data_IF_448378527580
#
_entry.id   IF_448378527580
#
_cell.length_a   1.000
_cell.length_b   1.000
_cell.length_c   1.000
_cell.angle_alpha   90.00
_cell.angle_beta   90.00
_cell.angle_gamma   90.00
#
_symmetry.space_group_name_H-M   'P 1'
#
loop_
_entity.id
_entity.type
_entity.pdbx_description
1 polymer ?
#
# COMPACT_ATOMS: atom_id res chain seq x y z
N UNK A 1 41.43 24.96 -13.11
CA UNK A 1 41.20 23.67 -12.49
C UNK A 1 40.49 24.32 -11.53
N UNK A 2 39.05 25.53 -10.59
CA UNK A 2 38.50 26.28 -10.48
C UNK A 2 37.23 25.70 -10.42
N UNK A 3 36.90 25.59 -12.21
CA UNK A 3 35.62 25.73 -12.63
C UNK A 3 34.76 24.22 -13.07
N UNK A 4 35.81 23.44 -12.98
CA UNK A 4 35.47 21.99 -12.74
C UNK A 4 34.68 21.43 -11.43
N UNK A 5 35.61 22.12 -10.03
CA UNK A 5 34.38 21.97 -8.62
C UNK A 5 33.16 22.30 -8.86
N UNK A 6 33.04 23.56 -9.28
CA UNK A 6 31.62 23.67 -9.32
C UNK A 6 30.69 22.66 -10.07
N UNK A 7 30.70 22.55 -11.43
CA UNK A 7 30.46 21.64 -11.95
C UNK A 7 29.50 20.71 -11.60
N UNK A 8 30.78 19.59 -11.08
CA UNK A 8 30.42 18.67 -10.12
C UNK A 8 29.43 18.47 -8.66
N UNK A 9 29.73 19.66 -7.81
CA UNK A 9 28.88 20.21 -6.76
C UNK A 9 26.96 20.51 -7.33
N UNK A 10 27.04 21.04 -8.55
CA UNK A 10 25.53 20.81 -9.12
C UNK A 10 25.27 19.74 -9.56
N UNK A 11 26.09 18.90 -9.90
CA UNK A 11 25.58 17.32 -10.50
C UNK A 11 24.94 17.35 -8.95
N UNK A 12 25.95 16.56 -8.24
CA UNK A 12 25.48 15.99 -7.31
C UNK A 12 24.35 16.78 -6.09
N UNK A 13 24.22 18.15 -6.52
CA UNK A 13 23.11 18.37 -5.88
C UNK A 13 21.74 18.26 -6.56
N UNK A 14 22.06 18.36 -7.73
CA UNK A 14 20.51 17.64 -8.86
C UNK A 14 20.29 16.46 -8.48
N UNK A 15 21.09 15.23 -8.29
CA UNK A 15 20.53 13.75 -7.77
C UNK A 15 19.70 14.09 -6.22
N UNK A 16 20.31 14.98 -5.37
CA UNK A 16 19.33 15.38 -4.04
C UNK A 16 17.98 15.67 -4.41
N UNK A 17 17.63 15.93 -5.62
CA UNK A 17 15.86 16.47 -5.36
C UNK A 17 15.16 15.78 -6.35
N UNK A 18 15.90 13.93 -6.56
CA UNK A 18 14.70 13.13 -7.95
C UNK A 18 14.32 12.18 -6.22
N UNK A 19 14.26 12.01 -5.37
CA UNK A 19 14.05 11.21 -4.08
C UNK A 19 12.51 11.49 -4.19
N UNK A 20 11.50 9.97 -4.80
CA UNK A 20 10.01 10.71 -4.83
C UNK A 20 9.34 10.18 -3.48
N UNK A 21 9.41 11.36 -2.75
CA UNK A 21 8.43 10.92 -1.39
C UNK A 21 7.31 10.56 -2.34
N UNK A 22 6.50 9.39 -1.72
CA UNK A 22 5.04 9.01 -1.88
C UNK A 22 4.01 9.37 -0.69
N UNK A 23 3.20 10.08 -0.80
CA UNK A 23 1.94 9.62 0.64
C UNK A 23 0.46 9.83 0.14
N UNK A 24 -0.45 9.33 1.13
CA UNK A 24 -2.03 9.42 1.11
C UNK A 24 -2.15 9.54 2.76
N UNK A 25 -3.48 10.46 2.64
CA UNK A 25 -3.82 11.12 3.92
C UNK A 25 -4.73 9.40 4.78
N UNK A 26 -4.86 9.52 5.82
CA UNK A 26 -5.29 8.69 6.52
C UNK A 26 -6.92 8.98 7.21
N UNK A 27 -7.50 8.45 6.87
CA UNK A 27 -8.68 8.53 7.70
C UNK A 27 -9.10 7.16 8.63
N UNK A 28 -9.59 7.98 9.79
CA UNK A 28 -9.94 6.94 10.79
C UNK A 28 -11.28 6.88 11.02
N UNK A 29 -11.45 5.58 11.17
CA UNK A 29 -12.66 5.22 11.56
C UNK A 29 -12.81 3.95 12.20
N UNK A 30 -13.91 4.10 13.31
CA UNK A 30 -14.15 2.96 14.60
C UNK A 30 -13.85 1.47 13.99
N UNK A 31 -13.02 0.74 14.66
CA UNK A 31 -12.96 -1.05 13.88
C UNK A 31 -14.30 -1.36 14.55
N UNK A 32 -14.43 -2.51 13.27
CA UNK A 32 -15.77 -3.75 13.42
C UNK A 32 -15.81 -4.37 14.26
N UNK A 33 -16.47 -4.82 14.90
CA UNK A 33 -17.05 -5.81 16.08
C UNK A 33 -16.31 -7.04 15.56
N UNK A 34 -16.45 -7.37 14.39
CA UNK A 34 -16.09 -8.80 14.11
C UNK A 34 -14.36 -8.92 14.35
N UNK A 35 -13.78 -7.80 14.35
CA UNK A 35 -12.42 -7.69 14.19
C UNK A 35 -11.81 -8.09 15.71
N UNK A 36 -12.73 -8.10 16.55
CA UNK A 36 -12.29 -8.71 18.04
C UNK A 36 -12.84 -9.99 18.20
N UNK A 37 -13.47 -10.29 17.48
CA UNK A 37 -14.29 -12.15 17.27
C UNK A 37 -12.47 -13.34 17.41
N UNK A 38 -12.96 -14.08 18.50
CA UNK A 38 -11.82 -14.95 18.57
C UNK A 38 -10.70 -14.09 19.56
N UNK A 39 -10.42 -13.13 19.50
CA UNK A 39 -9.16 -12.46 20.75
C UNK A 39 -9.48 -12.93 22.28
N UNK A 40 -8.28 -13.93 22.45
CA UNK A 40 -8.43 -13.81 23.84
C UNK A 40 -8.22 -12.87 24.82
N UNK A 41 -8.80 -12.19 26.23
CA UNK A 41 -8.24 -11.39 27.31
C UNK A 41 -6.68 -11.28 27.34
N UNK A 42 -5.96 -10.39 26.54
CA UNK A 42 -4.73 -10.32 26.88
C UNK A 42 -4.03 -8.89 26.70
N UNK A 43 -3.72 -8.09 27.38
CA UNK A 43 -2.78 -6.71 27.31
C UNK A 43 -1.72 -7.20 25.92
N UNK A 44 -1.37 -6.54 24.88
CA UNK A 44 -0.65 -6.89 24.00
C UNK A 44 0.68 -5.77 24.58
N UNK A 45 1.85 -6.04 25.06
CA UNK A 45 2.50 -4.92 25.88
C UNK A 45 3.35 -4.49 24.66
N UNK A 46 3.05 -4.54 23.54
CA UNK A 46 4.09 -3.77 22.34
C UNK A 46 3.14 -2.45 21.93
N UNK A 47 2.00 -2.51 21.92
CA UNK A 47 1.53 -0.92 21.37
C UNK A 47 1.95 -0.07 22.43
N UNK A 48 2.43 1.20 21.14
CA UNK A 48 2.69 2.60 21.76
C UNK A 48 2.38 3.24 22.53
N UNK A 49 1.09 2.88 22.85
CA UNK A 49 0.01 3.85 23.98
C UNK A 49 1.25 4.70 24.67
N UNK A 50 0.77 6.42 24.83
CA UNK A 50 1.52 7.06 25.97
C UNK A 50 0.60 6.83 27.08
N UNK A 51 -0.77 7.37 26.67
CA UNK A 51 -1.81 7.18 27.32
C UNK A 51 -3.17 6.47 27.17
N UNK A 52 -4.36 6.46 28.09
CA UNK A 52 -5.31 5.68 28.21
C UNK A 52 -6.53 6.60 27.23
N UNK A 53 -6.21 7.70 26.78
CA UNK A 53 -6.44 8.63 26.25
C UNK A 53 -6.17 8.29 24.04
N UNK A 54 -5.33 7.87 24.39
CA UNK A 54 -4.58 7.42 22.95
C UNK A 54 -5.31 6.35 22.29
N UNK A 55 -6.30 6.18 20.62
CA UNK A 55 -6.26 6.00 19.75
C UNK A 55 -4.94 4.93 19.27
N UNK A 56 -5.50 3.82 19.21
CA UNK A 56 -4.80 2.70 18.92
C UNK A 56 -5.52 2.16 17.73
N UNK A 57 -4.36 2.61 16.42
CA UNK A 57 -5.03 2.52 14.82
C UNK A 57 -4.33 1.25 14.40
N UNK A 58 -4.91 -0.09 13.91
CA UNK A 58 -4.54 -1.07 13.18
C UNK A 58 -5.19 -1.24 12.04
N UNK A 59 -4.52 -1.43 11.00
CA UNK A 59 -4.85 -1.71 9.63
C UNK A 59 -4.15 -2.43 8.73
N UNK A 60 -4.42 -2.65 7.34
CA UNK A 60 -3.45 -3.59 5.69
C UNK A 60 -3.27 -2.24 5.52
N UNK A 61 -2.15 -2.20 4.72
CA UNK A 61 -1.48 -1.12 3.86
C UNK A 61 -1.33 -1.98 2.54
N UNK A 62 -2.44 -2.25 1.40
CA UNK A 62 -2.50 -3.17 0.41
C UNK A 62 -3.18 -1.73 -0.53
N UNK A 63 -2.24 -1.22 -1.65
CA UNK A 63 -3.00 0.23 -2.39
C UNK A 63 -1.82 -0.05 -3.84
N UNK A 64 -2.15 -0.33 -4.56
CA UNK A 64 -1.19 -0.65 -6.23
C UNK A 64 0.07 0.32 -5.80
N UNK A 65 -0.42 1.50 -5.72
CA UNK A 65 1.04 2.46 -5.35
C UNK A 65 2.10 2.28 -4.54
N UNK A 66 1.70 1.02 -3.24
CA UNK A 66 2.29 1.01 -2.22
C UNK A 66 3.34 -0.27 -2.92
N UNK A 67 4.96 0.26 -2.71
CA UNK A 67 6.21 -0.31 -2.50
C UNK A 67 6.97 0.54 -2.32
N UNK A 68 7.74 -0.59 -1.45
CA UNK A 68 9.10 -0.06 -0.25
C UNK A 68 10.38 -1.69 -0.56
N UNK A 69 11.17 -0.89 -0.47
CA UNK A 69 12.31 -1.72 -0.81
C UNK A 69 12.77 -2.11 1.05
N UNK A 70 12.31 -1.64 1.75
CA UNK A 70 12.57 -2.23 3.16
C UNK A 70 10.87 -1.65 4.36
N UNK A 71 11.01 -2.04 5.39
CA UNK A 71 9.90 -1.39 6.43
C UNK A 71 10.14 -0.59 7.33
N UNK A 72 11.29 0.40 6.91
CA UNK A 72 11.92 1.50 7.40
C UNK A 72 11.28 2.63 6.71
N UNK A 73 11.38 2.68 5.32
CA UNK A 73 11.18 3.30 4.05
C UNK A 73 9.05 3.53 4.41
N UNK A 74 8.75 3.21 5.61
CA UNK A 74 7.16 3.86 5.53
C UNK A 74 7.62 4.76 6.99
N UNK A 75 6.76 5.60 6.61
CA UNK A 75 6.42 6.32 8.48
C UNK A 75 5.00 7.05 8.06
N UNK A 76 4.37 7.00 9.82
CA UNK A 76 3.27 7.65 9.71
C UNK A 76 3.12 9.40 10.32
N UNK A 77 3.16 10.31 9.38
CA UNK A 77 3.44 12.07 10.18
C UNK A 77 2.07 12.35 11.08
N UNK A 78 2.20 13.25 11.44
CA UNK A 78 1.04 14.22 11.77
C UNK A 78 1.17 15.38 11.22
N UNK A 79 0.13 16.19 11.19
CA UNK A 79 -0.39 17.41 10.56
C UNK A 79 1.27 18.53 11.40
N UNK A 80 2.31 18.15 11.91
CA UNK A 80 3.39 18.99 12.48
C UNK A 80 4.45 18.32 11.69
N UNK A 81 4.66 17.14 10.78
CA UNK A 81 5.12 16.79 10.03
C UNK A 81 6.50 15.39 11.06
N UNK A 82 5.95 15.25 12.41
CA UNK A 82 6.33 14.51 13.42
C UNK A 82 6.20 13.03 12.59
N UNK A 83 7.07 12.24 13.13
CA UNK A 83 7.08 10.91 12.61
C UNK A 83 6.64 9.83 13.84
N UNK A 84 5.19 9.41 13.91
CA UNK A 84 4.56 8.26 15.11
C UNK A 84 5.35 7.43 15.06
N UNK A 85 5.84 6.51 16.24
CA UNK A 85 5.82 5.03 16.47
C UNK A 85 5.28 4.31 15.54
N UNK A 86 5.45 3.22 14.30
CA UNK A 86 4.86 2.67 13.62
C UNK A 86 5.39 1.43 14.26
N UNK A 87 4.76 0.33 14.61
CA UNK A 87 4.64 -0.82 14.62
C UNK A 87 4.63 -1.65 13.31
N UNK A 88 5.23 -2.57 13.03
CA UNK A 88 5.03 -4.15 11.64
C UNK A 88 4.65 -5.29 12.11
N UNK A 89 3.82 -5.90 11.52
CA UNK A 89 3.43 -7.50 11.77
C UNK A 89 4.15 -7.96 10.90
N UNK A 90 5.51 -8.54 11.06
CA UNK A 90 6.49 -9.37 10.55
C UNK A 90 5.56 -10.37 9.46
N UNK A 91 4.64 -11.08 10.26
CA UNK A 91 3.85 -12.45 9.31
C UNK A 91 3.16 -11.59 8.27
N UNK A 92 2.98 -10.15 8.55
CA UNK A 92 1.97 -9.49 7.54
C UNK A 92 2.51 -9.20 6.04
N UNK A 93 4.19 -8.88 6.34
CA UNK A 93 4.87 -8.55 5.37
C UNK A 93 5.02 -9.30 4.12
N UNK A 94 4.24 -9.11 3.09
CA UNK A 94 4.30 -9.65 1.52
C UNK A 94 4.79 -8.91 0.89
N UNK A 95 5.56 -9.31 0.05
CA UNK A 95 6.89 -8.97 -1.66
C UNK A 95 6.91 -9.65 -2.10
N UNK A 96 6.21 -8.97 -3.69
CA UNK A 96 5.99 -9.48 -5.22
C UNK A 96 7.50 -9.83 -5.50
N UNK A 97 7.91 -10.74 -6.00
CA UNK A 97 9.26 -10.99 -6.29
C UNK A 97 10.48 -10.65 -5.13
N UNK A 98 9.95 -10.75 -4.15
CA UNK A 98 11.33 -10.56 -3.25
C UNK A 98 12.13 -9.73 -2.54
N UNK A 99 11.71 -8.57 -3.81
CA UNK A 99 13.12 -7.45 -3.41
C UNK A 99 11.88 -6.29 -2.87
N UNK A 100 10.51 -6.41 -2.62
CA UNK A 100 9.82 -5.17 -2.67
C UNK A 100 8.67 -5.59 -2.06
N UNK A 101 8.06 -4.79 -0.55
CA UNK A 101 7.44 -4.84 -0.01
C UNK A 101 5.92 -4.39 -0.21
N UNK A 102 4.61 -4.67 -0.65
CA UNK A 102 3.58 -4.23 -1.59
C UNK A 102 2.47 -4.54 -0.70
N UNK A 103 2.38 -5.23 0.69
CA UNK A 103 1.31 -5.06 1.78
C UNK A 103 1.61 -5.15 2.68
N UNK A 104 1.40 -4.69 3.85
CA UNK A 104 1.77 -4.60 5.22
C UNK A 104 0.93 -4.84 6.38
N UNK A 105 0.85 -5.19 7.59
CA UNK A 105 -0.08 -4.53 8.56
C UNK A 105 0.62 -4.01 9.59
N UNK A 106 0.56 -2.53 9.76
CA UNK A 106 0.53 -2.01 10.55
C UNK A 106 -0.10 -1.81 12.06
N UNK A 107 0.70 -1.27 12.76
CA UNK A 107 -0.28 -0.40 14.21
C UNK A 107 0.43 0.81 14.23
N UNK A 108 -0.29 1.64 15.10
CA UNK A 108 0.49 2.79 16.14
C UNK A 108 -0.59 3.51 17.03
N UNK A 109 -0.02 4.23 17.74
CA UNK A 109 -0.71 5.21 18.32
C UNK A 109 -1.07 6.42 18.04
N UNK A 110 -2.21 7.30 18.37
CA UNK A 110 -2.23 8.65 18.22
C UNK A 110 -3.41 9.19 18.64
N UNK A 111 -2.99 10.32 20.33
CA UNK A 111 -3.49 11.05 20.40
C UNK A 111 -4.66 11.84 20.04
N UNK A 112 -5.56 12.19 20.67
CA UNK A 112 -7.05 13.16 20.20
C UNK A 112 -6.47 14.81 19.88
N UNK A 113 -5.57 14.87 20.37
CA UNK A 113 -4.73 16.82 19.94
C UNK A 113 -4.08 16.47 19.40
N UNK A 114 -3.70 15.44 18.75
CA UNK A 114 -2.83 15.39 17.27
C UNK A 114 -3.32 14.98 16.19
N UNK A 115 -4.87 14.32 16.13
CA UNK A 115 -5.67 14.50 15.54
C UNK A 115 -6.51 15.77 15.43
N UNK A 116 -6.70 16.75 16.37
CA UNK A 116 -7.61 17.90 15.73
C UNK A 116 -6.62 18.80 15.24
N UNK A 117 -5.36 18.91 15.19
CA UNK A 117 -4.35 19.32 14.72
C UNK A 117 -4.18 19.19 13.47
N UNK A 118 -4.77 18.01 13.25
CA UNK A 118 -5.11 18.10 10.81
C UNK A 118 -4.97 16.36 10.82
N UNK A 119 -5.19 15.63 9.24
CA UNK A 119 -4.90 14.71 8.73
C UNK A 119 -3.36 14.27 9.35
N UNK A 120 -3.39 12.48 9.15
CA UNK A 120 -2.19 12.21 9.70
C UNK A 120 -1.83 11.53 8.22
N UNK A 121 -0.65 11.47 7.91
CA UNK A 121 0.08 10.90 6.39
C UNK A 121 0.15 9.74 6.61
N UNK A 122 0.16 9.00 5.83
CA UNK A 122 0.73 7.23 5.47
C UNK A 122 2.11 7.96 4.33
N UNK A 123 3.28 7.98 4.69
CA UNK A 123 4.52 8.17 3.91
C UNK A 123 5.65 7.26 3.57
N UNK A 124 5.79 7.29 2.34
CA UNK A 124 6.43 5.90 1.61
C UNK A 124 7.68 5.97 0.67
N UNK A 125 8.41 5.80 0.41
CA UNK A 125 9.63 5.77 0.05
C UNK A 125 11.21 5.55 -0.29
N UNK A 126 11.83 4.91 -0.82
CA UNK A 126 13.10 5.42 -0.88
C UNK A 126 14.12 6.47 0.21
N UNK A 127 13.63 8.01 0.30
CA UNK A 127 14.16 9.07 0.82
C UNK A 127 13.44 8.98 2.61
N UNK A 128 12.15 7.88 2.72
CA UNK A 128 11.92 8.50 4.12
C UNK A 128 12.53 7.08 4.99
N UNK A 129 12.91 7.60 6.02
CA UNK A 129 13.33 7.03 7.69
C UNK A 129 11.88 7.58 8.27
N UNK A 130 11.73 6.13 8.99
CA UNK A 130 10.61 6.35 10.00
C UNK A 130 10.94 5.52 11.35
N UNK A 131 10.33 5.88 12.45
CA UNK A 131 10.53 5.16 13.73
C UNK A 131 9.61 3.78 13.29
N UNK A 132 10.09 2.79 13.21
CA UNK A 132 9.91 1.76 12.43
C UNK A 132 10.23 0.28 12.93
N UNK A 133 9.35 -0.80 14.31
CA UNK A 133 9.48 -1.82 15.39
C UNK A 133 8.98 -2.79 14.63
N UNK A 134 9.20 -3.72 14.28
CA UNK A 134 8.97 -4.98 14.05
C UNK A 134 8.04 -5.51 15.25
N UNK A 135 6.85 -6.22 14.99
CA UNK A 135 6.79 -7.21 16.21
C UNK A 135 5.91 -8.53 15.90
N UNK A 136 5.82 -9.25 16.24
CA UNK A 136 5.30 -11.00 15.71
C UNK A 136 3.71 -11.00 15.60
N UNK A 137 3.64 -10.23 16.31
CA UNK A 137 2.17 -10.04 15.81
C UNK A 137 1.62 -9.03 16.44
N UNK A 138 0.64 -8.25 15.98
CA UNK A 138 -0.40 -7.28 16.04
C UNK A 138 -1.72 -7.64 17.15
N UNK A 139 -1.69 -7.83 18.29
CA UNK A 139 -3.12 -8.13 18.67
C UNK A 139 -3.81 -7.80 19.72
N UNK A 140 -4.78 -6.89 19.29
CA UNK A 140 -5.67 -6.02 19.90
C UNK A 140 -6.11 -6.67 21.07
N UNK A 141 -6.42 -5.63 22.11
CA UNK A 141 -6.61 -5.79 23.23
C UNK A 141 -8.53 -5.70 23.58
N UNK A 142 -9.48 -6.61 23.82
CA UNK A 142 -9.90 -6.45 24.23
C UNK A 142 -10.92 -5.81 25.16
N UNK A 143 -10.28 -5.20 26.29
CA UNK A 143 -10.40 -4.24 27.04
C UNK A 143 -10.63 -2.53 26.37
N UNK A 144 -9.68 -2.92 25.15
CA UNK A 144 -10.17 -1.25 24.77
C UNK A 144 -10.27 -1.19 23.44
N UNK A 145 -11.64 -1.71 23.12
CA UNK A 145 -12.01 -1.83 22.02
C UNK A 145 -12.55 -0.53 21.46
N UNK A 146 -13.35 0.44 22.48
CA UNK A 146 -13.82 1.78 22.27
C UNK A 146 -12.49 2.90 21.77
N UNK A 147 -11.05 2.65 21.75
CA UNK A 147 -10.01 3.54 21.58
C UNK A 147 -9.57 2.61 20.27
N UNK A 148 -9.66 1.74 19.76
CA UNK A 148 -9.13 0.89 18.43
C UNK A 148 -10.03 1.94 17.46
N UNK A 149 -8.90 1.78 16.25
CA UNK A 149 -9.55 2.41 14.74
C UNK A 149 -8.49 1.63 13.99
N UNK A 150 -9.49 1.49 12.66
CA UNK A 150 -9.31 1.39 11.73
C UNK A 150 -8.64 2.10 10.84
N UNK A 151 -7.73 2.45 9.69
CA UNK A 151 -7.54 3.83 8.59
C UNK A 151 -8.46 3.19 6.97
N UNK A 152 -8.62 3.98 6.43
CA UNK A 152 -8.48 4.46 5.08
C UNK A 152 -7.92 5.10 4.33
N UNK A 153 -7.43 4.67 3.11
CA UNK A 153 -6.51 5.75 2.40
C UNK A 153 -7.24 6.27 1.48
N UNK A 154 -6.98 7.82 1.48
CA UNK A 154 -7.42 8.78 0.98
C UNK A 154 -6.13 8.68 -0.54
N UNK A 155 -6.72 9.63 -1.07
CA UNK A 155 -5.94 9.89 -2.56
C UNK A 155 -5.36 11.28 -2.51
N UNK A 156 -4.04 11.71 -2.51
CA UNK A 156 -3.92 12.69 -2.24
C UNK A 156 -4.92 13.84 -2.65
N UNK A 157 -5.22 15.55 -2.69
CA UNK A 157 -5.98 16.08 -2.81
C UNK A 157 -5.51 16.46 -4.33
N UNK A 158 -6.07 16.64 -5.32
CA UNK A 158 -5.79 17.51 -6.76
C UNK A 158 -5.27 18.30 -6.11
N UNK A 159 -3.77 19.00 -6.30
CA UNK A 159 -3.59 20.14 -6.09
C UNK A 159 -1.93 20.36 -5.57
N UNK A 160 -1.50 19.26 -5.19
CA UNK A 160 -0.15 19.77 -5.11
C UNK A 160 0.72 18.55 -6.26
N UNK A 161 0.57 19.61 -7.37
CA UNK A 161 1.46 18.57 -8.57
C UNK A 161 3.02 18.49 -8.44
N UNK A 162 3.53 17.23 -7.75
CA UNK A 162 5.20 16.64 -8.47
C UNK A 162 4.65 15.54 -9.12
N UNK A 163 4.62 15.81 -10.50
CA UNK A 163 4.82 14.48 -11.51
C UNK A 163 5.14 13.50 -11.50
N UNK A 164 3.72 11.89 -11.20
CA UNK A 164 3.85 11.08 -11.35
C UNK A 164 2.12 10.72 -12.20
N UNK A 165 1.79 10.34 -13.74
CA UNK A 165 0.84 9.78 -13.88
C UNK A 165 1.29 8.45 -14.02
N UNK A 166 0.48 7.68 -12.90
CA UNK A 166 0.75 6.31 -12.96
C UNK A 166 -0.57 5.71 -13.64
N UNK A 167 -0.76 4.91 -14.53
CA UNK A 167 -2.10 4.68 -15.39
C UNK A 167 -2.40 3.51 -15.19
N UNK A 168 -3.32 3.73 -14.06
CA UNK A 168 -3.53 2.20 -12.80
C UNK A 168 -4.47 1.97 -14.13
N UNK A 169 -4.03 0.62 -14.49
CA UNK A 169 -5.03 -0.31 -15.62
C UNK A 169 -6.01 -0.79 -14.57
N UNK A 170 -7.37 -0.64 -14.37
CA UNK A 170 -7.63 -1.64 -13.20
C UNK A 170 -8.40 -2.78 -14.21
N UNK A 171 -7.69 -4.01 -14.35
CA UNK A 171 -8.32 -5.14 -15.06
C UNK A 171 -9.23 -5.64 -13.58
N UNK A 172 -10.55 -5.43 -14.40
CA UNK A 172 -11.90 -5.97 -13.95
C UNK A 172 -11.39 -7.33 -14.48
N UNK A 173 -11.15 -8.35 -13.88
CA UNK A 173 -11.47 -9.50 -14.75
C UNK A 173 -12.53 -10.07 -14.53
N UNK A 174 -13.90 -9.94 -15.24
CA UNK A 174 -15.09 -10.04 -15.54
C UNK A 174 -15.43 -11.88 -15.05
N UNK A 175 -15.64 -12.04 -14.56
CA UNK A 175 -15.29 -13.77 -14.21
C UNK A 175 -16.94 -14.16 -14.92
N UNK A 176 -17.44 -13.65 -15.65
CA UNK A 176 -18.34 -13.87 -16.35
C UNK A 176 -18.18 -14.24 -17.86
N UNK A 177 -16.48 -14.11 -18.53
CA UNK A 177 -16.41 -13.56 -19.52
C UNK A 177 -15.99 -15.02 -20.33
N UNK A 178 -16.47 -16.00 -19.55
CA UNK A 178 -16.23 -17.53 -20.04
C UNK A 178 -17.47 -18.13 -20.77
N UNK A 179 -18.38 -17.73 -20.46
CA UNK A 179 -19.68 -18.14 -21.13
C UNK A 179 -19.76 -17.23 -22.61
N UNK A 180 -19.12 -16.05 -23.03
CA UNK A 180 -19.23 -15.75 -24.29
C UNK A 180 -17.72 -16.23 -24.99
N UNK A 181 -16.56 -16.31 -24.40
CA UNK A 181 -15.52 -16.84 -25.40
C UNK A 181 -16.07 -17.54 -26.34
N UNK A 182 -16.89 -18.94 -26.24
CA UNK A 182 -17.38 -20.00 -27.05
C UNK A 182 -17.81 -19.62 -28.71
N UNK A 183 -18.93 -18.30 -28.23
CA UNK A 183 -19.28 -18.04 -29.45
C UNK A 183 -18.30 -17.34 -30.26
N UNK A 184 -17.62 -16.61 -29.79
CA UNK A 184 -16.67 -15.81 -30.96
C UNK A 184 -15.57 -16.94 -31.39
N UNK A 185 -15.37 -18.16 -30.66
CA UNK A 185 -14.21 -19.06 -31.00
C UNK A 185 -14.66 -20.12 -32.26
N UNK A 186 -16.11 -20.07 -32.32
CA UNK A 186 -17.10 -21.05 -33.24
C UNK A 186 -16.94 -20.60 -34.47
N UNK A 187 -16.85 -19.37 -35.22
CA UNK A 187 -16.75 -18.85 -36.44
C UNK A 187 -15.07 -18.92 -37.30
N UNK A 188 -14.42 -18.87 -35.55
CA UNK A 188 -12.68 -19.40 -36.27
C UNK A 188 -12.41 -20.62 -36.50
N UNK A 189 -12.92 -21.41 -35.51
CA UNK A 189 -12.90 -22.88 -36.10
C UNK A 189 -13.57 -23.39 -37.18
N UNK A 190 -14.46 -22.87 -37.08
CA UNK A 190 -15.29 -23.40 -38.52
C UNK A 190 -14.92 -23.19 -40.15
N UNK A 191 -13.72 -21.58 -39.91
CA UNK A 191 -13.25 -21.17 -41.29
C UNK A 191 -11.92 -21.95 -41.24
N UNK A 192 -11.42 -22.45 -40.06
CA UNK A 192 -9.82 -23.11 -40.16
C UNK A 192 -10.36 -24.90 -40.20
N UNK A 193 -11.46 -24.84 -39.79
CA UNK A 193 -12.42 -26.40 -40.52
C UNK A 193 -12.42 -26.74 -42.29
N UNK A 194 -12.82 -25.62 -42.73
CA UNK A 194 -13.16 -25.55 -44.23
C UNK A 194 -11.88 -25.55 -44.75
N UNK A 195 -10.75 -24.82 -44.38
CA UNK A 195 -9.78 -24.13 -44.82
C UNK A 195 -8.77 -25.82 -45.33
N UNK A 196 -9.20 -26.28 -43.75
CA UNK A 196 -8.18 -27.30 -43.82
C UNK A 196 -9.15 -28.66 -44.41
N UNK A 197 -10.15 -28.93 -44.70
CA UNK A 197 -10.80 -29.79 -45.58
C UNK A 197 -10.80 -29.52 -47.16
N UNK A 198 -11.18 -28.18 -47.28
CA UNK A 198 -10.33 -27.61 -49.01
C UNK A 198 -9.09 -28.18 -49.11
N UNK A 199 -8.35 -28.15 -48.86
CA UNK A 199 -6.51 -28.41 -48.47
C UNK A 199 -6.45 -29.60 -49.18
N UNK A 200 -6.83 -30.51 -48.03
CA UNK A 200 -7.25 -32.10 -48.00
C UNK A 200 -8.01 -32.24 -49.77
N UNK A 201 -8.72 -31.99 -49.78
CA UNK A 201 -9.71 -32.34 -51.15
C UNK A 201 -9.38 -32.06 -52.20
N UNK A 202 -8.46 -30.42 -52.56
CA UNK A 202 -7.53 -30.21 -53.51
C UNK A 202 -6.18 -31.21 -54.27
N UNK A 203 -5.67 -31.48 -52.62
CA UNK A 203 -4.82 -32.91 -52.75
C UNK A 203 -5.32 -34.43 -53.28
N UNK A 204 -6.59 -34.45 -53.01
CA UNK A 204 -7.12 -36.23 -53.56
C UNK A 204 -7.36 -35.73 -54.92
N UNK A 205 -7.28 -34.99 -55.50
CA UNK A 205 -7.44 -34.95 -56.90
C UNK A 205 -5.90 -34.30 -57.83
#
# INVERSE_FOLDING_TARGET
MRIFCLVFALFLAAEAFGQSENFMLLSLKPQPEDFFAGLLEGNDPNFPAKTSSDYLVVGLINVASFTVTSIKNIAIRDATGRNLPLLVEKSSVYSEFGDKINSVRIGFAVSQECLEKGSLKLVWGDSVSGDTKEVESLRPHAGDRERYRSFSLEQRPAGDSSSSFSASINVIVDDYADKYYVWYLLPLVLIFGLLAAGKFLRRSK
#
